data_IF_351296678938
#
_entry.id   IF_351296678938
#
_cell.length_a   1.000
_cell.length_b   1.000
_cell.length_c   1.000
_cell.angle_alpha   90.00
_cell.angle_beta   90.00
_cell.angle_gamma   90.00
#
_symmetry.space_group_name_H-M   'P 1'
#
loop_
_entity.id
_entity.type
_entity.pdbx_description
1 polymer ?
#
# COMPACT_ATOMS: atom_id res chain seq x y z
N UNK A 1 11.14 26.35 -10.54
CA UNK A 1 11.87 25.15 -10.58
C UNK A 1 11.95 24.13 -9.52
N UNK A 2 12.06 23.29 -9.86
CA UNK A 2 12.55 22.26 -8.53
C UNK A 2 13.80 22.52 -7.64
N UNK A 3 13.67 22.81 -6.27
CA UNK A 3 14.67 22.96 -5.42
C UNK A 3 15.58 22.04 -5.01
N UNK A 4 15.29 21.14 -5.46
CA UNK A 4 15.92 19.26 -4.50
C UNK A 4 15.14 19.35 -3.44
N UNK A 5 15.81 18.18 -2.69
CA UNK A 5 15.51 17.73 -1.52
C UNK A 5 15.87 18.88 -0.43
N UNK A 6 14.94 19.18 0.91
CA UNK A 6 15.26 19.77 1.55
C UNK A 6 16.49 19.17 2.89
N UNK A 7 16.83 18.11 3.44
CA UNK A 7 17.18 17.39 3.48
C UNK A 7 17.98 15.99 2.99
N UNK A 8 19.04 15.39 3.49
CA UNK A 8 19.71 14.29 2.33
C UNK A 8 20.64 13.87 3.00
N UNK A 9 20.36 13.17 4.40
CA UNK A 9 21.51 12.18 5.24
C UNK A 9 21.74 11.18 4.55
N UNK A 10 22.93 10.73 4.77
CA UNK A 10 23.66 9.16 4.01
C UNK A 10 22.71 7.89 4.26
N UNK A 11 22.23 8.36 5.94
CA UNK A 11 21.07 6.48 6.18
C UNK A 11 20.33 7.02 5.63
N UNK A 12 19.80 8.27 5.34
CA UNK A 12 18.30 8.76 4.80
C UNK A 12 17.55 9.62 5.57
N UNK A 13 16.66 10.22 5.33
CA UNK A 13 15.86 11.04 5.69
C UNK A 13 14.28 10.96 5.70
N UNK A 14 13.79 10.82 6.39
CA UNK A 14 12.11 10.82 6.21
C UNK A 14 11.20 10.91 6.85
N UNK A 15 9.89 11.18 6.63
CA UNK A 15 8.64 11.61 7.64
C UNK A 15 8.83 13.14 8.13
N UNK A 16 9.15 13.56 7.07
CA UNK A 16 9.35 15.17 7.55
C UNK A 16 7.76 15.85 7.61
N UNK A 17 7.84 16.51 8.71
CA UNK A 17 6.85 17.44 9.44
C UNK A 17 7.13 18.74 9.56
N UNK A 18 6.43 19.72 9.39
CA UNK A 18 6.56 21.07 9.18
C UNK A 18 5.45 21.34 10.45
N UNK A 19 6.13 22.14 11.31
CA UNK A 19 5.53 23.02 12.19
C UNK A 19 6.31 24.17 13.08
N UNK A 20 5.40 25.05 13.39
CA UNK A 20 6.29 26.28 13.61
C UNK A 20 6.57 26.13 15.09
N UNK A 21 7.42 26.91 15.59
CA UNK A 21 7.88 26.42 17.16
C UNK A 21 7.24 28.09 18.10
N UNK A 22 7.08 27.75 19.70
CA UNK A 22 6.61 28.77 19.79
C UNK A 22 6.76 30.44 19.63
N UNK A 23 7.70 30.56 18.79
CA UNK A 23 8.19 31.96 18.66
C UNK A 23 7.15 32.37 17.15
N UNK A 24 6.47 31.09 16.80
CA UNK A 24 6.02 31.23 15.15
C UNK A 24 6.77 30.85 14.09
N UNK A 25 8.08 30.76 14.49
CA UNK A 25 9.00 30.16 13.49
C UNK A 25 9.06 28.79 12.93
N UNK A 26 9.09 28.39 11.63
CA UNK A 26 9.07 27.14 10.63
C UNK A 26 9.80 26.47 10.98
N UNK A 27 10.20 25.65 11.64
CA UNK A 27 11.01 24.41 11.61
C UNK A 27 10.08 22.82 10.56
N UNK A 28 10.99 22.36 10.08
CA UNK A 28 11.10 20.72 9.56
C UNK A 28 11.57 20.11 10.57
N UNK A 29 10.53 18.76 10.95
CA UNK A 29 10.90 18.00 12.31
C UNK A 29 11.16 16.98 11.21
N UNK A 30 11.96 15.66 11.19
CA UNK A 30 12.44 14.49 10.38
C UNK A 30 13.22 13.26 11.05
N UNK A 31 12.73 12.33 10.93
CA UNK A 31 13.67 11.06 10.98
C UNK A 31 14.68 10.68 10.50
N UNK A 32 15.95 10.77 10.74
CA UNK A 32 17.13 10.10 10.23
C UNK A 32 17.02 8.76 10.54
N UNK A 33 17.45 8.10 9.11
CA UNK A 33 16.60 6.14 8.74
C UNK A 33 17.81 5.54 9.24
N UNK A 34 18.67 5.78 10.60
CA UNK A 34 19.52 5.16 10.97
C UNK A 34 19.41 3.17 10.87
N UNK A 35 18.25 3.42 11.11
CA UNK A 35 18.14 1.79 11.07
C UNK A 35 18.27 0.86 9.47
N UNK A 36 18.70 1.67 8.80
CA UNK A 36 19.23 1.07 7.45
C UNK A 36 20.61 0.52 7.11
N UNK A 37 20.89 1.38 8.63
CA UNK A 37 22.79 0.89 8.59
C UNK A 37 23.25 0.90 10.28
N UNK A 38 21.61 0.05 10.94
CA UNK A 38 21.87 -0.20 11.88
C UNK A 38 22.54 0.48 13.63
N UNK A 39 22.14 1.90 13.00
CA UNK A 39 22.33 2.54 14.19
C UNK A 39 21.23 3.28 14.54
N UNK A 40 21.14 3.99 15.32
CA UNK A 40 20.07 5.09 16.51
C UNK A 40 18.99 5.37 15.75
N UNK A 41 18.34 5.91 15.57
CA UNK A 41 17.10 6.64 14.87
C UNK A 41 17.03 8.16 15.01
N UNK A 42 17.48 9.12 15.48
CA UNK A 42 17.08 10.15 15.93
C UNK A 42 16.15 11.03 15.16
N UNK A 43 15.35 11.61 16.27
CA UNK A 43 14.17 12.72 15.35
C UNK A 43 14.87 14.05 15.02
N UNK A 44 15.14 14.76 14.19
CA UNK A 44 15.75 15.89 14.20
C UNK A 44 15.30 17.34 14.02
N UNK A 45 15.17 18.11 14.31
CA UNK A 45 14.24 19.59 13.79
C UNK A 45 15.61 20.99 13.34
N UNK A 46 15.02 21.34 12.42
CA UNK A 46 15.94 22.91 11.95
C UNK A 46 14.87 23.27 11.14
N UNK A 47 15.27 24.60 11.34
CA UNK A 47 14.03 25.86 10.97
C UNK A 47 14.38 25.99 9.07
N UNK A 48 12.91 26.22 8.94
CA UNK A 48 13.13 26.33 7.38
C UNK A 48 12.96 28.19 7.24
N UNK A 49 13.79 28.14 5.93
CA UNK A 49 13.46 29.95 5.63
C UNK A 49 11.90 30.47 5.24
N UNK A 50 11.58 31.28 5.59
CA UNK A 50 10.25 32.59 4.79
C UNK A 50 9.49 31.20 3.62
N UNK A 51 10.51 31.35 2.80
CA UNK A 51 9.60 30.67 1.21
C UNK A 51 9.59 29.40 1.27
N UNK A 52 10.23 28.38 1.93
CA UNK A 52 9.97 27.25 2.77
C UNK A 52 10.98 25.69 1.62
N UNK A 53 12.08 26.59 1.20
CA UNK A 53 12.96 26.24 -0.11
C UNK A 53 14.07 25.83 0.69
N UNK A 54 14.70 26.04 1.72
CA UNK A 54 15.67 25.80 2.40
C UNK A 54 15.72 25.75 3.98
N UNK A 55 16.36 24.56 4.70
CA UNK A 55 16.73 25.23 5.89
C UNK A 55 18.19 25.72 6.36
N UNK A 56 17.73 26.12 7.27
CA UNK A 56 19.13 27.45 8.27
C UNK A 56 19.30 27.15 9.57
N UNK A 57 20.32 27.37 9.68
CA UNK A 57 20.96 27.46 10.85
C UNK A 57 21.17 25.91 11.37
N UNK A 58 21.62 25.30 12.69
CA UNK A 58 21.98 23.70 12.89
C UNK A 58 20.62 23.15 12.74
N UNK A 59 20.54 21.90 12.74
CA UNK A 59 19.88 21.13 13.28
C UNK A 59 19.95 20.52 14.67
N UNK A 60 18.89 20.03 15.44
CA UNK A 60 19.13 20.29 16.85
C UNK A 60 17.82 18.38 17.23
N UNK A 61 18.65 17.60 17.73
CA UNK A 61 18.53 16.11 17.98
C UNK A 61 17.00 16.60 19.14
N UNK A 62 16.36 15.76 18.64
CA UNK A 62 14.94 16.08 19.63
C UNK A 62 14.87 14.91 20.69
N UNK A 63 14.79 13.59 20.49
CA UNK A 63 15.32 12.39 20.70
C UNK A 63 15.40 11.04 20.23
N UNK A 64 15.88 10.17 20.27
CA UNK A 64 16.14 8.98 19.52
C UNK A 64 15.51 7.48 20.29
N UNK A 65 15.34 6.66 19.85
CA UNK A 65 15.14 5.00 20.03
C UNK A 65 15.68 4.55 21.54
N UNK A 66 15.40 4.96 22.38
CA UNK A 66 16.18 4.70 23.25
C UNK A 66 15.64 4.34 24.80
N UNK A 67 14.12 3.85 24.66
CA UNK A 67 13.30 2.95 25.17
C UNK A 67 12.85 1.74 24.70
N UNK A 68 13.06 0.35 25.98
CA UNK A 68 12.37 -1.22 25.29
C UNK A 68 12.13 -1.14 24.35
N UNK A 69 10.50 -0.60 24.71
CA UNK A 69 9.16 -1.09 23.17
C UNK A 69 9.41 -0.38 22.15
N UNK A 70 10.37 0.80 22.12
CA UNK A 70 10.54 1.90 20.75
C UNK A 70 11.72 0.31 19.45
N UNK A 71 12.44 -0.64 20.18
CA UNK A 71 13.42 -1.71 19.12
C UNK A 71 13.86 -1.09 18.73
N UNK A 72 14.15 -1.15 17.17
CA UNK A 72 15.11 -0.54 16.53
C UNK A 72 15.03 0.70 15.99
N UNK A 73 13.93 1.36 15.71
CA UNK A 73 13.43 2.92 15.16
C UNK A 73 12.42 3.47 16.52
N UNK A 74 12.46 4.88 15.87
CA UNK A 74 11.32 5.83 16.36
C UNK A 74 11.22 6.28 15.33
N UNK A 75 9.97 6.89 14.35
CA UNK A 75 10.00 7.89 13.30
C UNK A 75 8.32 7.75 13.59
N UNK A 76 7.78 8.25 12.41
CA UNK A 76 6.43 9.21 11.84
C UNK A 76 6.22 9.87 12.76
N UNK A 77 6.63 10.87 13.10
CA UNK A 77 6.57 12.08 13.94
C UNK A 77 5.30 13.02 12.82
N UNK A 78 4.54 13.27 14.24
CA UNK A 78 3.00 13.95 14.01
C UNK A 78 2.50 14.86 15.30
N UNK A 79 2.90 16.03 14.76
CA UNK A 79 3.00 17.01 16.35
C UNK A 79 1.94 17.41 16.05
N UNK A 80 1.12 18.05 17.46
CA UNK A 80 -0.03 18.95 17.74
C UNK A 80 0.57 19.52 19.03
N UNK A 81 -0.27 20.97 19.17
CA UNK A 81 -0.17 21.94 19.86
C UNK A 81 -1.32 21.26 21.23
N UNK A 82 -1.28 21.42 22.53
CA UNK A 82 -2.40 21.29 23.11
C UNK A 82 -2.00 22.28 24.47
N UNK A 83 -2.83 23.06 25.25
CA UNK A 83 -2.80 23.21 26.09
C UNK A 83 -0.97 24.01 26.90
N UNK A 84 -0.50 24.35 25.77
CA UNK A 84 0.51 25.11 25.88
C UNK A 84 2.33 24.34 25.85
N UNK A 85 1.07 22.80 25.44
CA UNK A 85 2.58 21.59 25.01
C UNK A 85 2.56 21.60 23.46
N UNK A 86 4.03 21.36 23.20
CA UNK A 86 4.40 20.37 22.07
C UNK A 86 3.64 18.86 22.30
N UNK A 87 3.39 17.87 21.88
CA UNK A 87 2.87 16.63 21.50
C UNK A 87 3.53 16.15 20.34
N UNK A 88 4.41 15.33 21.07
CA UNK A 88 4.98 14.20 18.87
C UNK A 88 4.50 12.73 19.03
N UNK A 89 3.47 12.58 18.88
CA UNK A 89 3.03 11.34 18.53
C UNK A 89 4.00 10.56 17.36
N UNK A 90 4.58 9.64 17.57
CA UNK A 90 5.58 8.94 16.98
C UNK A 90 5.35 7.64 17.30
N UNK A 91 5.70 6.93 15.88
CA UNK A 91 5.66 5.13 15.94
C UNK A 91 7.20 5.02 16.16
N UNK A 92 7.30 3.36 16.97
CA UNK A 92 8.36 2.72 16.95
C UNK A 92 8.24 1.42 16.94
N UNK A 93 9.45 0.41 16.99
CA UNK A 93 10.20 -1.21 16.32
C UNK A 93 9.29 -1.01 14.75
N UNK A 94 9.08 -2.20 14.46
CA UNK A 94 9.02 -2.36 13.00
C UNK A 94 7.85 -2.62 12.36
N UNK A 95 7.81 -1.68 11.55
CA UNK A 95 6.72 -1.09 10.85
C UNK A 95 5.73 -2.59 10.57
N UNK A 96 6.36 -3.62 9.50
CA UNK A 96 6.06 -3.89 7.99
C UNK A 96 6.42 -5.37 8.64
N UNK A 97 5.83 -6.14 7.69
CA UNK A 97 5.20 -7.55 7.18
C UNK A 97 4.63 -8.48 8.16
N UNK A 98 4.88 -9.77 8.57
CA UNK A 98 4.06 -11.01 8.88
C UNK A 98 4.40 -10.54 10.17
N UNK A 99 5.86 -10.45 11.00
CA UNK A 99 6.64 -9.99 12.40
C UNK A 99 6.51 -9.00 12.82
N UNK A 100 6.03 -7.40 12.24
CA UNK A 100 5.47 -6.40 12.78
C UNK A 100 5.28 -6.40 13.85
N UNK A 101 6.05 -5.12 14.75
CA UNK A 101 5.83 -4.92 16.23
C UNK A 101 5.34 -3.53 16.55
N UNK A 102 5.02 -3.13 15.41
CA UNK A 102 4.95 -1.60 15.46
C UNK A 102 3.65 -1.01 16.74
N UNK A 103 4.01 -0.22 17.38
CA UNK A 103 3.19 0.71 18.32
C UNK A 103 3.47 2.35 18.40
N UNK A 104 2.47 2.93 18.95
CA UNK A 104 2.95 4.05 18.90
C UNK A 104 3.01 4.91 20.36
N UNK A 105 3.80 5.67 20.56
CA UNK A 105 4.01 6.78 21.42
C UNK A 105 3.88 8.04 21.58
N UNK A 106 3.81 8.52 22.89
CA UNK A 106 4.05 9.73 22.86
C UNK A 106 4.72 10.75 23.56
N UNK A 107 5.48 11.48 22.97
CA UNK A 107 6.29 12.58 23.72
C UNK A 107 5.74 14.42 23.99
N UNK A 108 6.32 15.14 24.89
CA UNK A 108 5.49 16.38 24.69
C UNK A 108 6.78 17.01 25.64
N UNK A 109 7.02 18.87 24.64
CA UNK A 109 7.88 19.57 24.94
C UNK A 109 7.22 20.72 25.35
N UNK A 110 7.02 22.00 26.63
CA UNK A 110 6.83 22.84 26.14
C UNK A 110 7.39 24.03 24.82
N UNK A 111 9.16 23.88 24.62
CA UNK A 111 9.53 24.09 23.74
C UNK A 111 9.71 22.97 22.44
N UNK A 112 9.81 23.68 21.20
CA UNK A 112 9.94 22.86 19.96
C UNK A 112 11.38 21.99 19.80
N UNK A 113 12.30 22.19 20.44
CA UNK A 113 13.60 22.22 20.18
C UNK A 113 14.40 21.39 21.58
N UNK A 114 13.21 21.38 22.65
CA UNK A 114 13.14 20.19 23.91
C UNK A 114 13.28 20.86 24.93
N UNK A 115 13.75 20.40 26.29
CA UNK A 115 13.47 18.74 26.40
C UNK A 115 12.62 18.07 26.02
N UNK A 116 12.52 17.07 25.65
CA UNK A 116 11.34 16.31 24.98
C UNK A 116 11.13 15.28 26.05
N UNK A 117 9.74 14.82 26.95
CA UNK A 117 9.54 14.00 27.79
C UNK A 117 8.81 13.46 27.17
N UNK A 118 8.95 11.89 27.24
CA UNK A 118 8.54 10.45 26.64
C UNK A 118 7.27 10.13 27.61
N UNK A 119 6.12 10.05 27.20
CA UNK A 119 5.14 9.40 28.50
C UNK A 119 5.47 7.88 29.11
N UNK A 120 5.89 8.03 30.27
CA UNK A 120 5.74 6.69 31.13
C UNK A 120 5.47 5.62 30.71
N UNK A 121 3.81 5.72 30.34
CA UNK A 121 3.00 4.91 29.93
C UNK A 121 3.20 4.26 28.79
N UNK A 122 3.81 4.65 27.59
CA UNK A 122 4.56 4.19 26.47
C UNK A 122 4.32 2.53 26.44
N UNK A 123 3.64 2.34 25.18
CA UNK A 123 3.11 2.86 23.87
C UNK A 123 1.54 3.20 24.59
N UNK A 124 1.27 3.81 23.62
CA UNK A 124 -0.13 4.65 24.24
C UNK A 124 -1.18 3.88 22.81
N UNK A 125 -0.44 3.27 21.97
CA UNK A 125 -1.21 2.16 20.98
C UNK A 125 -0.73 1.24 20.68
N UNK A 126 -1.00 -0.04 21.07
CA UNK A 126 -0.77 -1.33 20.10
C UNK A 126 -1.70 -2.34 20.17
N UNK A 127 -1.14 -3.35 19.58
CA UNK A 127 -1.87 -4.27 18.62
C UNK A 127 -3.30 -4.98 19.38
N UNK A 128 -4.10 -5.49 18.82
CA UNK A 128 -5.31 -6.02 19.57
C UNK A 128 -5.74 -7.01 18.66
N UNK A 129 -7.39 -8.18 19.22
CA UNK A 129 -7.43 -9.22 18.48
C UNK A 129 -8.08 -8.90 17.03
N UNK A 130 -7.82 -7.88 16.77
CA UNK A 130 -8.32 -6.76 14.92
C UNK A 130 -7.16 -7.05 14.28
N UNK A 131 -6.74 -5.86 15.16
CA UNK A 131 -5.44 -4.81 14.33
C UNK A 131 -4.13 -5.45 14.68
N UNK A 132 -3.02 -5.48 14.17
CA UNK A 132 -1.85 -5.32 14.41
C UNK A 132 -0.74 -4.45 13.82
N UNK A 133 0.23 -4.54 14.99
CA UNK A 133 1.24 -3.04 14.71
C UNK A 133 0.50 -2.02 13.78
N UNK A 134 0.07 -0.70 14.60
CA UNK A 134 -0.48 0.23 14.61
C UNK A 134 0.22 1.60 14.77
N UNK A 135 0.37 2.27 13.66
CA UNK A 135 1.36 3.74 13.89
C UNK A 135 1.34 4.43 12.93
N UNK A 136 2.16 5.36 12.94
CA UNK A 136 2.53 6.50 11.62
C UNK A 136 1.72 6.88 11.72
N UNK A 137 0.63 7.78 12.55
CA UNK A 137 -0.03 8.91 12.77
C UNK A 137 0.00 10.11 12.12
N UNK A 138 -1.42 10.49 12.00
CA UNK A 138 -2.01 12.29 12.26
C UNK A 138 -2.50 12.35 12.66
N UNK A 139 -2.47 13.51 13.88
CA UNK A 139 -3.44 14.06 15.46
C UNK A 139 -4.58 14.69 14.16
N UNK A 140 -5.66 14.59 14.44
CA UNK A 140 -6.84 15.98 13.95
C UNK A 140 -7.72 15.65 14.99
N UNK A 141 -8.59 17.19 15.03
CA UNK A 141 -9.40 17.70 15.99
C UNK A 141 -10.66 17.68 15.52
N UNK A 142 -12.16 17.95 15.66
CA UNK A 142 -12.78 18.30 15.64
C UNK A 142 -14.21 18.19 16.02
N UNK A 143 -14.69 19.35 16.67
CA UNK A 143 -15.58 19.53 17.79
C UNK A 143 -15.12 19.21 18.94
N UNK A 144 -14.05 19.36 19.31
CA UNK A 144 -13.73 19.25 20.43
C UNK A 144 -13.43 17.65 21.15
N UNK A 145 -13.41 16.88 19.88
CA UNK A 145 -12.79 15.54 19.85
C UNK A 145 -11.90 15.52 18.83
N UNK A 146 -10.19 14.45 19.45
CA UNK A 146 -9.32 14.25 19.12
C UNK A 146 -9.07 12.75 18.23
N UNK A 147 -8.52 12.75 17.47
CA UNK A 147 -8.73 11.58 16.54
C UNK A 147 -7.07 11.39 16.27
N UNK A 148 -6.77 9.88 16.02
CA UNK A 148 -5.30 9.84 15.41
C UNK A 148 -5.86 8.92 14.10
N UNK A 149 -5.60 9.79 13.32
CA UNK A 149 -5.51 8.63 11.52
C UNK A 149 -4.31 8.43 11.27
N UNK A 150 -4.29 6.36 11.69
CA UNK A 150 -3.16 5.94 11.35
C UNK A 150 -3.53 4.71 10.56
N UNK A 151 -2.12 3.51 10.08
CA UNK A 151 -2.48 2.53 9.79
C UNK A 151 -1.98 1.32 10.77
N UNK A 152 -2.44 0.35 10.52
CA UNK A 152 -2.58 -0.50 10.96
C UNK A 152 -2.70 -2.34 9.99
N UNK A 153 -2.23 -3.25 10.34
CA UNK A 153 -2.86 -4.57 9.70
C UNK A 153 -3.92 -5.53 10.02
N UNK A 154 -5.22 -5.55 9.54
CA UNK A 154 -6.05 -6.36 9.47
C UNK A 154 -5.36 -8.09 9.54
N UNK A 155 -5.59 -8.40 11.13
CA UNK A 155 -4.95 -9.86 11.34
C UNK A 155 -5.27 -10.89 10.34
N UNK A 156 -6.80 -10.94 9.80
CA UNK A 156 -6.94 -12.13 8.92
C UNK A 156 -6.30 -11.59 8.04
N UNK A 157 -6.52 -10.54 7.22
CA UNK A 157 -5.64 -10.54 5.80
C UNK A 157 -4.20 -10.38 6.17
N UNK A 158 -3.43 -10.29 6.89
CA UNK A 158 -2.15 -10.32 7.25
C UNK A 158 -1.53 -9.16 6.15
N UNK A 159 -0.48 -8.81 5.91
CA UNK A 159 0.66 -8.06 5.11
C UNK A 159 -0.23 -8.54 3.38
N UNK A 160 -1.04 -9.37 3.02
CA UNK A 160 -1.48 -9.23 1.65
C UNK A 160 -2.16 -7.90 1.74
N UNK A 161 -3.17 -7.78 2.00
CA UNK A 161 -3.79 -6.14 1.68
C UNK A 161 -3.04 -4.67 2.15
N UNK A 162 -2.01 -5.46 2.62
CA UNK A 162 -1.08 -4.08 3.02
C UNK A 162 -1.69 -3.06 4.04
N UNK A 163 -0.99 -2.32 4.55
CA UNK A 163 -1.56 -1.22 5.89
C UNK A 163 -2.87 -0.87 5.50
N UNK A 164 -3.80 -0.64 6.43
CA UNK A 164 -4.88 -0.13 6.05
C UNK A 164 -5.22 1.10 7.10
N UNK A 165 -5.88 2.22 6.84
CA UNK A 165 -6.05 3.53 7.24
C UNK A 165 -6.84 3.66 8.14
N UNK A 166 -6.76 3.75 9.60
CA UNK A 166 -7.92 3.97 10.89
C UNK A 166 -8.03 4.82 11.23
N UNK A 167 -9.65 5.36 12.15
CA UNK A 167 -9.21 6.49 12.72
C UNK A 167 -9.83 5.84 14.11
N UNK A 168 -8.63 6.36 15.06
CA UNK A 168 -8.87 5.83 16.24
C UNK A 168 -8.93 7.52 17.24
N UNK A 169 -9.94 7.12 18.12
CA UNK A 169 -10.39 8.55 19.03
C UNK A 169 -9.35 8.19 20.55
N UNK A 170 -8.89 9.34 20.64
CA UNK A 170 -8.60 9.29 21.89
C UNK A 170 -9.13 10.82 23.23
N UNK A 171 -8.64 10.79 24.52
CA UNK A 171 -9.51 11.82 25.44
C UNK A 171 -8.04 12.52 25.76
N UNK A 172 -7.84 14.00 26.22
CA UNK A 172 -6.75 13.98 27.32
C UNK A 172 -7.43 13.32 28.57
N UNK A 173 -6.04 13.39 29.30
CA UNK A 173 -6.31 12.71 30.97
C UNK A 173 -6.28 14.14 31.98
N UNK A 174 -6.07 13.31 33.31
CA UNK A 174 -5.95 14.93 34.33
C UNK A 174 -4.48 15.19 34.41
N UNK A 175 -3.31 14.11 33.64
CA UNK A 175 -2.02 15.07 33.61
C UNK A 175 -1.49 15.32 32.44
N UNK A 176 -2.72 15.79 31.75
CA UNK A 176 -2.61 16.04 29.73
C UNK A 176 -1.80 15.18 28.83
N UNK A 177 -2.18 13.58 28.96
CA UNK A 177 -1.57 13.26 28.14
C UNK A 177 -2.90 12.15 27.68
N UNK A 178 -2.53 12.01 26.07
CA UNK A 178 -3.72 11.13 25.18
C UNK A 178 -3.98 10.37 25.28
N UNK A 179 -5.08 9.32 25.67
CA UNK A 179 -5.39 8.21 25.88
C UNK A 179 -6.39 7.75 25.10
N UNK A 180 -5.94 6.38 24.90
CA UNK A 180 -7.03 5.64 24.05
C UNK A 180 -7.64 4.62 24.73
N UNK A 181 -9.16 4.29 24.45
CA UNK A 181 -9.99 3.53 25.22
C UNK A 181 -8.86 2.10 25.03
N UNK A 182 -8.20 1.35 26.26
CA UNK A 182 -7.69 0.62 26.15
C UNK A 182 -6.38 -0.35 25.32
N UNK A 183 -5.53 1.39 25.52
CA UNK A 183 -4.44 1.47 24.01
C UNK A 183 -4.86 1.18 23.18
N UNK A 184 -5.79 0.85 22.59
CA UNK A 184 -5.75 -0.24 21.34
C UNK A 184 -6.63 0.60 20.14
N UNK A 185 -6.53 0.53 18.82
CA UNK A 185 -7.06 0.44 17.68
C UNK A 185 -8.52 0.23 17.61
N UNK A 186 -9.37 1.69 17.67
CA UNK A 186 -10.87 1.65 17.57
C UNK A 186 -11.79 1.32 16.73
N UNK A 187 -11.22 1.36 15.43
CA UNK A 187 -11.74 0.83 13.95
C UNK A 187 -12.64 -0.21 14.40
N UNK A 188 -13.79 -0.81 13.94
CA UNK A 188 -14.21 -2.12 13.94
C UNK A 188 -14.21 -2.32 12.38
N UNK A 189 -13.60 -3.68 12.39
CA UNK A 189 -13.70 -4.48 10.21
C UNK A 189 -14.54 -4.16 10.19
N UNK A 190 -14.68 -3.92 8.32
CA UNK A 190 -15.85 -3.44 7.88
C UNK A 190 -16.72 -4.82 7.60
N UNK A 191 -18.08 -4.61 7.58
CA UNK A 191 -18.90 -5.56 7.83
C UNK A 191 -19.57 -6.06 6.73
N UNK A 192 -20.13 -4.97 5.60
CA UNK A 192 -20.50 -5.47 4.36
C UNK A 192 -19.22 -4.98 3.33
N UNK A 193 -18.77 -6.02 3.13
CA UNK A 193 -17.49 -6.35 1.59
C UNK A 193 -18.13 -5.79 0.62
N UNK A 194 -19.71 -5.93 0.53
CA UNK A 194 -20.33 -5.16 -1.11
C UNK A 194 -20.01 -4.04 -1.16
N UNK A 195 -19.64 -3.32 -0.32
CA UNK A 195 -19.48 -1.60 -0.96
C UNK A 195 -17.75 -1.68 -1.10
N UNK A 196 -17.02 -2.65 -1.22
CA UNK A 196 -15.61 -2.63 -1.76
C UNK A 196 -15.59 -3.52 -3.24
N UNK A 197 -16.64 -4.40 -3.43
CA UNK A 197 -16.84 -4.56 -4.67
C UNK A 197 -16.74 -3.49 -5.84
N UNK A 198 -15.79 -3.94 -6.67
CA UNK A 198 -15.48 -3.48 -8.00
C UNK A 198 -16.07 -3.61 -9.17
N UNK A 199 -16.47 -3.06 -10.11
CA UNK A 199 -16.95 -3.14 -11.62
C UNK A 199 -16.85 -2.01 -12.55
N UNK A 200 -16.00 -2.13 -13.23
CA UNK A 200 -15.66 -1.17 -14.26
C UNK A 200 -15.95 -1.64 -15.85
N UNK A 201 -16.75 -1.16 -16.41
CA UNK A 201 -17.12 -1.59 -18.09
C UNK A 201 -16.70 -0.59 -18.64
N UNK A 202 -15.85 0.22 -18.22
CA UNK A 202 -14.73 1.66 -18.86
C UNK A 202 -15.86 2.53 -19.45
N UNK A 203 -16.79 2.67 -19.07
CA UNK A 203 -17.71 3.38 -19.67
C UNK A 203 -17.39 5.12 -19.92
N UNK A 204 -16.44 5.25 -18.96
CA UNK A 204 -15.87 6.75 -19.51
C UNK A 204 -15.41 7.12 -20.73
N UNK A 205 -14.98 8.38 -20.54
CA UNK A 205 -13.73 8.49 -21.67
C UNK A 205 -12.22 8.79 -21.76
N UNK A 206 -11.72 8.10 -20.11
CA UNK A 206 -10.83 8.49 -19.87
C UNK A 206 -10.58 7.11 -18.47
N UNK A 207 -9.24 6.74 -18.47
CA UNK A 207 -9.13 5.30 -17.34
C UNK A 207 -9.26 6.10 -15.84
N UNK A 208 -9.81 5.29 -15.09
CA UNK A 208 -10.81 6.16 -13.28
C UNK A 208 -9.23 6.32 -12.56
N UNK A 209 -9.08 7.10 -11.84
CA UNK A 209 -8.52 7.40 -10.60
C UNK A 209 -7.67 6.50 -9.89
N UNK A 210 -8.71 5.72 -10.14
CA UNK A 210 -8.40 4.29 -8.83
C UNK A 210 -7.58 3.19 -9.33
N UNK A 211 -7.24 3.46 -10.83
CA UNK A 211 -6.14 2.92 -11.36
C UNK A 211 -4.99 3.09 -11.51
N UNK A 212 -3.68 2.47 -11.22
CA UNK A 212 -2.83 2.67 -11.08
C UNK A 212 -1.55 2.11 -11.64
N UNK A 213 -0.49 2.33 -11.86
CA UNK A 213 0.54 1.68 -12.22
C UNK A 213 2.00 1.82 -11.48
N UNK A 214 3.24 1.60 -12.11
CA UNK A 214 4.33 1.80 -11.44
C UNK A 214 4.51 3.09 -11.69
N UNK A 215 5.64 3.40 -10.44
CA UNK A 215 6.21 4.98 -10.48
C UNK A 215 7.20 4.81 -11.79
N UNK A 216 7.68 5.99 -12.46
CA UNK A 216 7.95 6.09 -14.04
C UNK A 216 7.88 5.15 -14.97
N UNK A 217 6.54 4.41 -14.82
CA UNK A 217 5.71 3.75 -15.93
C UNK A 217 4.52 3.46 -16.62
N UNK A 218 4.62 4.42 -17.09
CA UNK A 218 3.03 5.29 -17.13
C UNK A 218 2.67 3.95 -18.19
N UNK A 219 1.58 3.47 -18.44
CA UNK A 219 1.43 2.61 -19.48
C UNK A 219 0.21 3.66 -20.68
N UNK A 220 0.87 3.20 -21.72
CA UNK A 220 -0.19 3.37 -22.80
C UNK A 220 -1.81 2.86 -22.59
N UNK A 221 -2.63 3.68 -21.65
CA UNK A 221 -4.13 3.06 -21.34
C UNK A 221 -5.09 4.11 -21.97
N UNK A 222 -6.19 3.94 -22.94
CA UNK A 222 -7.01 4.88 -23.77
C UNK A 222 -8.22 3.83 -23.35
N UNK A 223 -9.27 4.54 -22.67
CA UNK A 223 -11.14 4.07 -23.05
C UNK A 223 -11.43 4.62 -24.08
N UNK A 224 -12.11 3.71 -24.72
CA UNK A 224 -13.24 4.62 -26.13
C UNK A 224 -14.23 2.97 -26.00
N UNK A 225 -14.60 3.26 -26.29
CA UNK A 225 -16.49 2.69 -26.76
C UNK A 225 -16.61 1.41 -25.28
N UNK A 226 -16.25 1.71 -24.50
CA UNK A 226 -16.79 0.97 -23.20
C UNK A 226 -15.47 0.11 -23.04
N UNK A 227 -14.29 0.19 -24.05
CA UNK A 227 -13.52 -0.68 -23.80
C UNK A 227 -11.98 0.26 -23.10
N UNK A 228 -11.20 -1.10 -22.30
CA UNK A 228 -9.90 -0.17 -21.90
C UNK A 228 -9.13 -1.20 -23.34
N UNK A 229 -7.77 0.11 -23.64
CA UNK A 229 -7.05 -0.44 -24.71
C UNK A 229 -6.07 -0.16 -24.31
N UNK A 230 -4.87 -1.38 -23.72
CA UNK A 230 -3.80 -1.09 -23.28
C UNK A 230 -2.75 -1.77 -24.20
N UNK A 231 -1.45 -1.07 -24.33
CA UNK A 231 -0.92 -1.08 -25.88
C UNK A 231 0.23 -1.71 -24.64
N UNK A 232 1.25 -2.45 -25.53
CA UNK A 232 1.55 -3.83 -24.95
C UNK A 232 3.31 -3.01 -24.38
N UNK A 233 3.96 -3.67 -23.68
CA UNK A 233 5.14 -3.59 -23.22
C UNK A 233 6.23 -4.92 -23.29
N UNK A 234 7.22 -4.97 -23.90
CA UNK A 234 8.14 -5.94 -23.44
C UNK A 234 8.42 -6.26 -22.93
N UNK A 235 8.78 -6.11 -21.34
CA UNK A 235 9.78 -6.23 -20.12
C UNK A 235 8.89 -7.14 -19.17
N UNK A 236 9.04 -8.03 -18.75
CA UNK A 236 8.42 -8.73 -17.51
C UNK A 236 7.21 -8.50 -17.97
N UNK A 237 5.97 -8.36 -16.82
CA UNK A 237 4.49 -8.61 -17.09
C UNK A 237 4.25 -7.49 -18.16
N UNK A 238 4.85 -6.98 -18.82
CA UNK A 238 4.55 -5.58 -19.84
C UNK A 238 3.95 -4.70 -19.32
N UNK A 239 2.63 -3.81 -19.81
CA UNK A 239 2.14 -2.80 -19.56
C UNK A 239 1.08 -3.27 -18.71
N UNK A 240 0.80 -2.56 -17.08
CA UNK A 240 -0.05 -2.68 -15.82
C UNK A 240 -0.67 -1.61 -15.83
N UNK A 241 -1.71 -1.61 -15.39
CA UNK A 241 -2.73 -1.40 -15.21
C UNK A 241 -3.62 -1.95 -13.94
N UNK A 242 -3.49 -1.46 -12.13
CA UNK A 242 -3.72 -2.07 -11.12
C UNK A 242 -4.97 -1.67 -10.93
N UNK A 243 -5.73 -2.40 -9.86
CA UNK A 243 -6.47 -2.12 -8.45
C UNK A 243 -6.09 -2.63 -7.05
N UNK A 244 -6.34 -2.17 -6.58
CA UNK A 244 -5.91 -2.48 -4.92
C UNK A 244 -6.87 -3.42 -4.38
N UNK A 245 -6.38 -4.52 -3.58
CA UNK A 245 -7.08 -5.33 -2.56
C UNK A 245 -7.47 -4.64 -1.40
N UNK A 246 -8.74 -5.43 -1.38
CA UNK A 246 -9.57 -5.10 -0.20
C UNK A 246 -9.55 -5.90 1.44
N UNK A 247 -9.48 -7.06 0.78
CA UNK A 247 -9.57 -8.23 1.44
C UNK A 247 -8.58 -9.40 0.92
N UNK A 248 -8.62 -10.22 2.15
CA UNK A 248 -7.49 -11.29 1.34
C UNK A 248 -8.34 -12.59 0.87
N UNK A 249 -9.47 -12.51 1.13
CA UNK A 249 -10.64 -13.51 -0.13
C UNK A 249 -11.51 -12.99 -0.82
N UNK A 250 -10.93 -13.02 -2.47
CA UNK A 250 -11.89 -12.38 -3.27
C UNK A 250 -11.85 -13.01 -4.72
N UNK A 251 -12.95 -12.90 -5.79
CA UNK A 251 -12.35 -13.08 -6.85
C UNK A 251 -12.83 -12.27 -7.83
N UNK A 252 -11.59 -12.19 -9.50
CA UNK A 252 -11.58 -10.88 -9.97
C UNK A 252 -11.73 -11.68 -11.02
N UNK A 253 -12.21 -10.64 -11.94
CA UNK A 253 -12.60 -11.39 -13.00
C UNK A 253 -12.52 -10.31 -14.43
N UNK A 254 -12.21 -10.88 -15.59
CA UNK A 254 -11.77 -9.52 -17.04
C UNK A 254 -12.38 -10.39 -17.98
N UNK A 255 -12.60 -9.69 -19.12
CA UNK A 255 -13.00 -10.12 -20.57
C UNK A 255 -12.24 -9.35 -21.60
N UNK A 256 -11.55 -10.72 -22.27
CA UNK A 256 -10.44 -9.67 -23.05
C UNK A 256 -10.84 -10.12 -24.59
N UNK A 257 -10.49 -9.13 -25.53
CA UNK A 257 -10.72 -9.42 -27.19
C UNK A 257 -9.74 -10.74 -27.27
N UNK A 258 -10.09 -11.87 -27.84
CA UNK A 258 -9.79 -12.85 -27.58
C UNK A 258 -8.99 -12.85 -29.55
N UNK A 259 -9.54 -13.19 -29.74
CA UNK A 259 -9.47 -13.36 -31.43
C UNK A 259 -8.73 -12.24 -32.17
N UNK A 260 -9.05 -10.85 -31.35
CA UNK A 260 -8.30 -9.56 -32.21
C UNK A 260 -6.74 -9.18 -31.34
N UNK A 261 -6.42 -10.43 -30.57
CA UNK A 261 -5.09 -9.88 -30.16
C UNK A 261 -4.14 -10.28 -30.79
N UNK A 262 -2.96 -9.67 -31.41
CA UNK A 262 -2.09 -9.26 -31.76
C UNK A 262 -1.19 -10.77 -31.67
N UNK A 263 -0.61 -11.58 -33.30
CA UNK A 263 0.35 -12.50 -32.58
C UNK A 263 1.89 -12.01 -31.80
N UNK A 264 2.20 -12.83 -31.07
CA UNK A 264 2.91 -12.91 -29.73
C UNK A 264 2.86 -11.88 -28.89
N UNK A 265 1.64 -11.53 -28.90
CA UNK A 265 1.15 -10.42 -28.05
C UNK A 265 0.38 -11.28 -26.51
N UNK A 266 0.75 -11.37 -25.46
CA UNK A 266 -0.41 -11.97 -24.15
C UNK A 266 -0.62 -10.78 -23.27
N UNK A 267 -2.14 -11.25 -23.17
CA UNK A 267 -2.97 -9.93 -21.98
C UNK A 267 -3.66 -11.28 -21.15
N UNK A 268 -4.18 -10.32 -20.12
CA UNK A 268 -4.87 -10.86 -19.29
C UNK A 268 -5.42 -10.42 -17.90
N UNK A 269 -5.36 -11.42 -16.56
CA UNK A 269 -5.48 -10.91 -15.32
C UNK A 269 -4.20 -11.31 -14.20
N UNK A 270 -3.47 -10.68 -14.06
CA UNK A 270 -2.63 -10.63 -12.61
C UNK A 270 -3.05 -10.24 -11.20
N UNK A 271 -2.26 -11.18 -10.42
CA UNK A 271 -2.04 -10.98 -8.90
C UNK A 271 -0.49 -10.42 -9.00
N UNK A 272 -0.58 -8.69 -8.48
CA UNK A 272 1.07 -7.95 -8.14
C UNK A 272 1.28 -7.55 -7.56
N UNK A 273 2.93 -8.57 -7.11
CA UNK A 273 2.86 -7.53 -5.48
C UNK A 273 4.16 -6.59 -5.70
N UNK A 274 5.07 -6.76 -6.33
CA UNK A 274 5.67 -5.58 -7.22
C UNK A 274 6.23 -6.11 -8.31
N UNK A 275 7.18 -5.10 -9.53
CA UNK A 275 7.40 -5.42 -10.44
C UNK A 275 7.74 -6.35 -11.02
N UNK A 276 8.15 -7.10 -10.27
CA UNK A 276 9.60 -8.38 -10.16
C UNK A 276 8.72 -9.42 -9.05
N UNK A 277 7.23 -9.67 -8.84
CA UNK A 277 6.87 -10.82 -8.41
C UNK A 277 5.31 -10.55 -8.56
N UNK A 278 4.84 -11.52 -9.13
CA UNK A 278 3.44 -11.93 -9.39
C UNK A 278 3.07 -12.95 -9.91
N UNK A 279 1.91 -13.62 -10.28
CA UNK A 279 1.14 -14.15 -10.68
C UNK A 279 0.32 -14.35 -11.63
N UNK A 280 -0.12 -14.75 -12.79
CA UNK A 280 -0.51 -14.14 -13.73
C UNK A 280 -1.39 -15.26 -14.61
N UNK A 281 -2.15 -14.83 -15.55
CA UNK A 281 -3.51 -15.66 -15.96
C UNK A 281 -3.80 -15.10 -17.68
N UNK A 282 -2.49 -15.42 -18.35
CA UNK A 282 -2.25 -14.51 -19.46
C UNK A 282 -3.08 -15.87 -20.82
N UNK A 283 -3.34 -14.77 -21.62
CA UNK A 283 -4.11 -15.07 -22.93
C UNK A 283 -3.27 -14.86 -24.09
N UNK A 284 -2.72 -15.77 -25.44
CA UNK A 284 -1.55 -15.28 -26.45
C UNK A 284 -2.02 -16.81 -27.50
N UNK A 285 -1.86 -16.39 -28.69
CA UNK A 285 -1.14 -17.35 -29.39
C UNK A 285 -2.30 -18.45 -29.41
N UNK A 286 -3.51 -18.65 -29.73
CA UNK A 286 -4.50 -19.86 -29.18
C UNK A 286 -4.46 -20.55 -27.84
N UNK A 287 -3.87 -19.51 -26.61
CA UNK A 287 -3.35 -20.68 -25.27
C UNK A 287 -3.67 -19.76 -24.40
N UNK A 288 -4.23 -20.27 -23.41
CA UNK A 288 -3.74 -19.50 -22.04
C UNK A 288 -2.65 -20.04 -21.36
N UNK A 289 -2.18 -19.42 -20.47
CA UNK A 289 -0.90 -19.44 -19.31
C UNK A 289 -1.25 -19.22 -18.33
N UNK A 290 -0.67 -19.68 -17.19
CA UNK A 290 -0.75 -18.98 -15.93
C UNK A 290 1.06 -19.34 -15.67
N UNK A 291 1.28 -17.96 -15.66
CA UNK A 291 3.02 -17.62 -15.22
C UNK A 291 2.66 -17.26 -13.71
N UNK A 292 4.23 -17.55 -13.46
CA UNK A 292 4.99 -16.66 -11.92
C UNK A 292 5.61 -16.15 -12.18
N UNK A 293 6.18 -14.81 -11.78
CA UNK A 293 7.40 -14.25 -12.05
C UNK A 293 7.56 -14.09 -11.01
N UNK A 294 9.03 -14.31 -10.51
CA UNK A 294 9.59 -14.63 -8.90
C UNK A 294 10.57 -14.23 -9.26
N UNK A 295 11.38 -13.10 -8.53
CA UNK A 295 12.88 -12.31 -8.64
C UNK A 295 12.96 -11.96 -9.92
N UNK A 296 11.28 -11.39 -10.68
CA UNK A 296 12.16 -10.90 -12.08
C UNK A 296 11.94 -12.08 -13.12
N UNK A 297 12.42 -13.11 -12.97
CA UNK A 297 12.67 -14.74 -13.52
C UNK A 297 10.81 -15.33 -13.35
N UNK A 298 10.87 -15.24 -15.18
CA UNK A 298 9.40 -15.71 -15.45
C UNK A 298 9.43 -17.36 -15.56
N UNK A 299 8.41 -17.62 -15.29
CA UNK A 299 8.11 -19.21 -15.77
C UNK A 299 6.82 -19.88 -16.13
N UNK A 300 6.45 -20.75 -16.91
CA UNK A 300 5.17 -20.82 -17.02
C UNK A 300 4.49 -22.11 -16.12
N UNK A 301 3.79 -22.48 -15.55
CA UNK A 301 3.34 -23.12 -14.46
C UNK A 301 2.34 -24.41 -14.93
N UNK A 302 1.21 -23.93 -15.82
CA UNK A 302 0.35 -24.44 -16.68
C UNK A 302 -0.08 -23.50 -18.10
N UNK A 303 0.00 -24.42 -19.69
CA UNK A 303 -0.64 -24.26 -20.60
C UNK A 303 -1.62 -25.13 -20.91
N UNK A 304 -2.81 -24.35 -21.68
CA UNK A 304 -3.69 -25.06 -22.39
C UNK A 304 -3.79 -24.38 -23.55
N UNK A 305 -4.66 -25.06 -24.92
CA UNK A 305 -5.17 -24.54 -25.65
C UNK A 305 -6.54 -24.68 -25.81
N UNK A 306 -7.10 -23.25 -25.81
CA UNK A 306 -7.94 -22.59 -26.04
C UNK A 306 -9.24 -22.71 -27.51
N UNK A 307 -9.82 -23.35 -27.18
CA UNK A 307 -11.23 -23.07 -29.00
C UNK A 307 -11.31 -21.80 -28.86
N UNK A 308 -11.19 -21.55 -30.70
CA UNK A 308 -11.56 -20.29 -31.21
C UNK A 308 -12.96 -19.59 -30.50
N UNK A 309 -12.38 -18.12 -30.02
CA UNK A 309 -13.65 -17.58 -29.22
C UNK A 309 -13.58 -15.89 -29.82
N UNK A 310 -14.10 -15.82 -29.57
CA UNK A 310 -14.29 -13.69 -30.31
C UNK A 310 -13.45 -13.30 -28.51
N UNK A 311 -14.26 -13.17 -27.35
CA UNK A 311 -14.26 -12.92 -26.04
C UNK A 311 -13.84 -14.19 -25.40
N UNK A 312 -12.44 -13.97 -24.73
CA UNK A 312 -12.30 -14.37 -23.58
C UNK A 312 -12.52 -14.01 -21.92
N UNK A 313 -13.04 -14.80 -21.18
CA UNK A 313 -13.04 -14.24 -20.23
C UNK A 313 -12.38 -14.74 -19.22
N UNK A 314 -11.71 -14.46 -18.20
CA UNK A 314 -10.62 -14.32 -17.12
C UNK A 314 -10.94 -14.36 -15.80
N UNK A 315 -10.58 -15.59 -15.05
CA UNK A 315 -10.84 -15.35 -13.54
C UNK A 315 -9.90 -15.82 -12.64
N UNK A 316 -9.45 -15.17 -11.54
CA UNK A 316 -8.55 -15.32 -10.53
C UNK A 316 -9.30 -15.70 -9.32
N UNK A 317 -9.02 -16.41 -8.18
CA UNK A 317 -9.59 -16.55 -7.06
C UNK A 317 -9.15 -16.92 -6.48
N UNK A 318 -8.81 -16.14 -5.02
CA UNK A 318 -7.81 -15.56 -4.11
C UNK A 318 -8.61 -16.52 -2.44
N UNK A 319 -8.11 -16.90 -1.52
CA UNK A 319 -8.44 -17.49 -0.25
C UNK A 319 -7.20 -16.99 0.29
N UNK A 320 -7.20 -16.08 1.43
CA UNK A 320 -6.33 -15.95 2.48
C UNK A 320 -5.05 -14.82 2.19
N UNK A 321 -5.16 -14.04 0.69
CA UNK A 321 -4.15 -13.87 -0.05
C UNK A 321 -2.86 -14.46 -0.58
N UNK A 322 -3.22 -15.84 0.06
CA UNK A 322 -2.29 -16.24 -0.45
C UNK A 322 -1.86 -17.62 -1.54
N UNK A 323 -3.50 -17.86 -1.31
CA UNK A 323 -3.77 -19.16 -2.57
C UNK A 323 -4.73 -18.69 -3.39
N UNK A 324 -4.12 -19.24 -4.92
CA UNK A 324 -4.88 -18.35 -6.22
C UNK A 324 -5.48 -19.87 -7.07
N UNK A 325 -6.71 -19.78 -7.40
CA UNK A 325 -6.63 -20.77 -8.68
C UNK A 325 -7.81 -19.78 -9.79
N UNK A 326 -7.25 -20.30 -11.05
CA UNK A 326 -7.68 -19.92 -12.02
C UNK A 326 -8.44 -20.44 -12.96
N UNK A 327 -9.54 -19.75 -13.35
CA UNK A 327 -10.61 -20.19 -14.38
C UNK A 327 -10.50 -19.36 -15.43
N UNK A 328 -11.45 -19.84 -16.61
CA UNK A 328 -11.31 -19.06 -18.15
C UNK A 328 -12.87 -19.61 -18.70
N UNK A 329 -13.56 -18.56 -19.59
CA UNK A 329 -14.64 -18.96 -19.82
C UNK A 329 -14.98 -18.54 -21.65
N UNK A 330 -15.05 -19.06 -22.29
CA UNK A 330 -15.70 -19.26 -24.16
C UNK A 330 -16.14 -18.49 -23.92
N UNK A 331 -17.57 -18.96 -23.15
CA UNK A 331 -19.03 -17.83 -23.37
C UNK A 331 -19.28 -17.17 -22.93
N UNK A 332 -18.44 -16.71 -21.51
CA UNK A 332 -18.81 -15.51 -20.51
C UNK A 332 -19.98 -16.49 -19.44
N UNK A 333 -20.15 -17.68 -19.61
CA UNK A 333 -21.24 -18.55 -18.56
C UNK A 333 -20.91 -19.83 -17.59
N UNK A 334 -20.11 -20.56 -18.33
CA UNK A 334 -19.25 -21.33 -18.15
C UNK A 334 -18.14 -21.27 -17.82
N UNK A 335 -17.82 -21.88 -16.36
CA UNK A 335 -16.31 -21.36 -16.04
C UNK A 335 -15.63 -22.65 -16.01
N UNK A 336 -14.40 -23.11 -16.77
CA UNK A 336 -13.71 -23.95 -16.82
C UNK A 336 -12.69 -23.59 -16.10
N UNK A 337 -11.78 -24.96 -15.08
CA UNK A 337 -10.71 -24.71 -14.30
C UNK A 337 -9.40 -24.41 -14.87
N UNK A 338 -8.44 -24.18 -15.06
CA UNK A 338 -7.35 -24.28 -15.21
C UNK A 338 -6.48 -25.67 -14.33
N UNK A 339 -5.77 -26.29 -15.02
CA UNK A 339 -5.18 -27.68 -14.47
C UNK A 339 -3.61 -27.02 -13.72
N UNK A 340 -3.65 -27.13 -12.67
CA UNK A 340 -2.17 -26.85 -11.73
C UNK A 340 -1.83 -27.91 -11.10
N UNK A 341 -0.36 -28.38 -10.81
CA UNK A 341 0.00 -29.47 -10.15
C UNK A 341 -1.08 -29.71 -9.24
N UNK A 342 -1.59 -28.31 -8.26
CA UNK A 342 -2.31 -28.33 -6.80
C UNK A 342 -3.79 -27.69 -6.94
N UNK A 343 -4.68 -28.05 -5.98
CA UNK A 343 -5.82 -27.26 -6.11
C UNK A 343 -5.79 -25.73 -6.21
N UNK A 344 -4.79 -25.07 -5.37
CA UNK A 344 -4.16 -23.99 -5.20
C UNK A 344 -2.47 -23.47 -5.54
N UNK A 345 -2.38 -22.83 -6.42
CA UNK A 345 -0.92 -21.80 -6.86
C UNK A 345 -0.02 -21.39 -5.50
N UNK A 346 0.28 -21.54 -4.68
CA UNK A 346 0.59 -20.11 -3.61
C UNK A 346 1.53 -19.15 -4.00
N UNK A 347 0.75 -18.51 -3.22
CA UNK A 347 1.30 -16.83 -3.58
C UNK A 347 1.94 -15.85 -2.56
N UNK A 348 2.48 -16.72 -1.70
CA UNK A 348 2.86 -16.11 -0.51
C UNK A 348 3.90 -15.57 -0.29
N UNK A 349 4.79 -15.11 -2.00
CA UNK A 349 5.96 -14.58 -2.12
C UNK A 349 5.72 -12.85 -2.94
N UNK A 350 4.28 -12.70 -2.87
CA UNK A 350 3.77 -11.75 -3.32
C UNK A 350 3.89 -10.58 -3.14
N UNK A 351 3.23 -10.56 -1.44
CA UNK A 351 3.43 -9.03 -0.92
C UNK A 351 5.28 -8.66 -0.82
N UNK A 352 5.61 -7.75 -1.62
CA UNK A 352 6.84 -7.06 -0.82
C UNK A 352 6.55 -6.84 0.64
N UNK A 353 7.91 -6.44 1.59
CA UNK A 353 7.38 -5.84 2.88
C UNK A 353 7.03 -4.65 3.41
N UNK A 354 6.69 -3.87 2.32
CA UNK A 354 5.99 -2.58 2.67
C UNK A 354 4.08 -2.13 1.74
N UNK A 355 3.81 -3.04 1.07
CA UNK A 355 2.59 -2.85 0.31
C UNK A 355 1.82 -4.30 0.33
N UNK A 356 0.71 -4.47 0.10
CA UNK A 356 -0.55 -4.94 -0.03
C UNK A 356 -0.35 -5.65 -1.92
N UNK A 357 -1.01 -6.70 -2.89
CA UNK A 357 -1.09 -7.24 -3.57
C UNK A 357 -2.27 -6.47 -4.53
N UNK A 358 -1.79 -6.27 -5.50
CA UNK A 358 -2.85 -5.52 -6.59
C UNK A 358 -2.99 -6.59 -7.60
N UNK A 359 -4.74 -6.00 -8.16
CA UNK A 359 -5.23 -7.25 -9.27
C UNK A 359 -4.75 -6.23 -10.39
N UNK A 360 -4.05 -6.45 -11.58
CA UNK A 360 -3.97 -5.90 -12.66
C UNK A 360 -4.43 -6.57 -13.88
N UNK A 361 -4.88 -5.16 -14.95
CA UNK A 361 -4.65 -5.80 -16.58
C UNK A 361 -3.58 -5.65 -16.79
N UNK A 362 -3.22 -6.48 -17.75
CA UNK A 362 -1.92 -6.63 -18.26
C UNK A 362 -1.86 -7.18 -19.55
N UNK A 363 -0.29 -6.43 -20.35
CA UNK A 363 -0.32 -6.71 -21.65
C UNK A 363 0.77 -6.51 -21.89
N UNK A 364 1.54 -7.94 -22.07
CA UNK A 364 2.59 -8.14 -22.85
C UNK A 364 3.10 -8.08 -23.97
N UNK A 365 4.01 -7.80 -25.05
CA UNK A 365 3.73 -7.91 -26.57
C UNK A 365 4.90 -6.74 -27.17
N UNK A 366 4.56 -6.35 -28.34
CA UNK A 366 6.06 -5.21 -29.14
C UNK A 366 4.92 -4.36 -28.88
N UNK A 367 5.18 -3.03 -28.91
CA UNK A 367 5.23 -1.70 -28.20
C UNK A 367 4.10 -0.97 -28.94
N UNK A 368 3.86 -1.49 -30.16
CA UNK A 368 2.90 -1.52 -31.34
C UNK A 368 1.27 -2.27 -31.06
N UNK A 369 1.58 -3.23 -30.44
CA UNK A 369 0.24 -4.41 -30.05
C UNK A 369 -0.50 -3.83 -28.77
N UNK A 370 -1.40 -3.77 -29.23
CA UNK A 370 -2.39 -3.32 -27.89
C UNK A 370 -3.59 -4.54 -27.40
N UNK A 371 -3.92 -4.75 -26.47
CA UNK A 371 -4.86 -5.65 -26.00
C UNK A 371 -6.20 -4.80 -25.55
N UNK A 372 -7.34 -5.52 -25.57
CA UNK A 372 -8.55 -4.90 -25.59
C UNK A 372 -9.13 -5.33 -24.42
N UNK A 373 -9.59 -4.57 -23.60
CA UNK A 373 -10.50 -5.61 -22.21
C UNK A 373 -11.74 -5.27 -22.01
N UNK A 374 -12.51 -5.45 -21.91
CA UNK A 374 -14.31 -4.83 -21.71
C UNK A 374 -14.63 -4.89 -20.47
N UNK A 375 -13.86 -5.37 -19.38
CA UNK A 375 -14.21 -4.85 -17.89
C UNK A 375 -13.48 -5.51 -17.26
N UNK A 376 -13.35 -4.79 -15.64
CA UNK A 376 -12.32 -5.22 -14.72
C UNK A 376 -13.62 -5.70 -13.09
N UNK A 377 -13.74 -6.74 -12.70
CA UNK A 377 -14.66 -7.35 -11.40
C UNK A 377 -13.79 -7.71 -10.42
N UNK A 378 -13.95 -7.25 -9.53
CA UNK A 378 -13.85 -7.24 -7.73
C UNK A 378 -14.60 -7.53 -7.45
N UNK A 379 -14.80 -8.93 -6.64
CA UNK A 379 -16.10 -9.54 -5.91
C UNK A 379 -15.08 -9.45 -4.29
N UNK A 380 -15.06 -9.16 -3.52
CA UNK A 380 -14.42 -9.04 -1.87
C UNK A 380 -15.20 -9.95 -1.42
N UNK A 381 -14.50 -11.06 -0.10
CA UNK A 381 -15.53 -12.01 0.01
C UNK A 381 -14.46 -12.17 1.64
N UNK A 382 -15.16 -12.69 2.82
CA UNK A 382 -14.45 -12.84 3.62
C UNK A 382 -13.84 -14.09 3.92
#
# INVERSE_FOLDING_TARGET
HDHGPLVGQEAGSIDGFAIPDEHGDLYLVWKEDGNSCYQETPIWAQRLNDERTALIGEATELFTNDVRWEGPLVEGSALVRHNGWFYMFYAGNSCCGKGCQYATGVARSRALLGPWEKYAQNPILDSNDTWKCPGHGTVAELDGRWFLLHHAYFKQSHEFVGRQGLLSEFTWNAAEWPEFVRRSPQAPPLTDLGRLHVADEFGGSRLGLEWQWPIGQQPGAAVADGRLHLRAEPSRLGAVVARRTHTATYKAATTLDFAALPADTFAGLAAVGDPYNALALMAGNGQLHVWHLKSGKQQCLTSIFVEPCATLSLRLEVWGGQRYRFAYSTDGATWQPLPTENFTVNGTYLPPWDRGVRLALVAQGEVDATATFHNFILRNQR
#
